data_IF_132056148140
#
_entry.id   IF_132056148140
#
_cell.length_a   1.000
_cell.length_b   1.000
_cell.length_c   1.000
_cell.angle_alpha   90.00
_cell.angle_beta   90.00
_cell.angle_gamma   90.00
#
_symmetry.space_group_name_H-M   'P 1'
#
loop_
_entity.id
_entity.type
_entity.pdbx_description
1 polymer ?
#
# COMPACT_ATOMS: atom_id res chain seq x y z
N UNK A 1 -19.80 39.80 -31.73
CA UNK A 1 -18.77 39.62 -30.45
C UNK A 1 -18.26 37.94 -30.65
N UNK A 2 -17.11 37.52 -31.33
CA UNK A 2 -16.72 36.08 -31.65
C UNK A 2 -15.77 35.49 -30.52
N UNK A 3 -16.29 34.78 -30.24
CA UNK A 3 -15.54 34.30 -29.15
C UNK A 3 -14.18 33.73 -30.23
N UNK A 4 -13.26 33.46 -29.47
CA UNK A 4 -11.97 32.79 -29.27
C UNK A 4 -11.84 31.25 -28.73
N UNK A 5 -11.69 30.74 -30.09
CA UNK A 5 -11.51 29.09 -28.81
C UNK A 5 -10.03 29.09 -28.49
N UNK A 6 -10.30 28.88 -27.24
CA UNK A 6 -9.06 28.30 -26.09
C UNK A 6 -8.05 27.55 -26.74
N UNK A 7 -7.07 27.59 -27.33
CA UNK A 7 -6.22 26.98 -27.42
C UNK A 7 -5.57 25.87 -26.91
N UNK A 8 -5.83 24.03 -26.49
CA UNK A 8 -5.32 23.60 -25.38
C UNK A 8 -3.99 23.36 -25.94
N UNK A 9 -2.81 23.87 -26.98
CA UNK A 9 -1.68 23.98 -27.10
C UNK A 9 -0.36 24.10 -25.43
N UNK A 10 -1.15 25.08 -25.01
CA UNK A 10 -0.41 25.17 -23.52
C UNK A 10 0.10 24.23 -22.62
N UNK A 11 -0.45 22.73 -22.82
CA UNK A 11 0.02 21.78 -22.01
C UNK A 11 0.82 20.89 -22.72
N UNK A 12 1.30 21.39 -23.62
CA UNK A 12 1.69 20.07 -24.86
C UNK A 12 3.04 20.72 -24.87
N UNK A 13 3.64 21.08 -24.01
CA UNK A 13 5.52 21.54 -24.37
C UNK A 13 6.10 20.44 -24.67
N UNK A 14 7.33 20.68 -25.35
CA UNK A 14 8.20 19.38 -25.61
C UNK A 14 8.93 18.72 -24.32
N UNK A 15 8.43 17.58 -23.42
CA UNK A 15 8.44 17.06 -22.43
C UNK A 15 7.71 16.87 -21.24
N UNK A 16 6.51 17.44 -21.98
CA UNK A 16 5.28 16.91 -20.91
C UNK A 16 4.84 15.72 -21.78
N UNK A 17 4.30 15.39 -22.90
CA UNK A 17 3.96 14.20 -23.10
C UNK A 17 5.07 12.71 -22.81
N UNK A 18 6.33 12.67 -22.27
CA UNK A 18 6.86 11.69 -21.15
C UNK A 18 6.37 11.42 -19.70
N UNK A 19 6.30 12.80 -19.09
CA UNK A 19 5.37 12.77 -18.25
C UNK A 19 3.88 12.64 -18.15
N UNK A 20 3.08 12.74 -18.94
CA UNK A 20 2.02 12.34 -18.95
C UNK A 20 1.81 10.47 -19.53
N UNK A 21 2.76 10.42 -20.24
CA UNK A 21 3.15 8.73 -20.91
C UNK A 21 2.93 7.92 -19.48
N UNK A 22 3.80 8.68 -18.49
CA UNK A 22 3.98 8.09 -17.06
C UNK A 22 2.77 8.24 -16.40
N UNK A 23 2.30 9.00 -15.66
CA UNK A 23 0.72 9.76 -15.35
C UNK A 23 -0.31 8.59 -15.97
N UNK A 24 -0.35 8.43 -17.22
CA UNK A 24 -1.12 7.13 -17.85
C UNK A 24 -0.58 5.77 -17.36
N UNK A 25 0.77 5.81 -17.38
CA UNK A 25 1.10 4.37 -16.90
C UNK A 25 1.10 4.02 -15.38
N UNK A 26 1.21 5.26 -14.66
CA UNK A 26 1.05 4.42 -13.08
C UNK A 26 -0.10 4.35 -13.06
N UNK A 27 -1.53 5.36 -13.84
CA UNK A 27 -2.87 4.98 -14.06
C UNK A 27 -3.47 3.96 -14.30
N UNK A 28 -2.29 3.10 -14.94
CA UNK A 28 -3.10 1.47 -15.88
C UNK A 28 -1.86 0.50 -15.01
N UNK A 29 -1.31 0.24 -13.57
CA UNK A 29 -1.13 -0.60 -12.99
C UNK A 29 -0.45 -1.19 -13.24
N UNK A 30 0.36 -0.13 -14.17
CA UNK A 30 1.95 -0.91 -14.82
C UNK A 30 3.26 -0.92 -13.45
N UNK A 31 3.30 -2.13 -13.60
CA UNK A 31 4.02 -2.73 -11.80
C UNK A 31 5.65 -2.25 -12.03
N UNK A 32 6.15 -1.41 -13.55
CA UNK A 32 7.32 -1.42 -13.31
C UNK A 32 7.35 0.34 -13.66
N UNK A 33 8.50 0.65 -12.83
CA UNK A 33 9.25 1.92 -12.91
C UNK A 33 9.16 2.60 -11.18
N UNK A 34 10.07 3.38 -11.26
CA UNK A 34 9.96 4.28 -9.65
C UNK A 34 9.31 4.90 -9.08
N UNK A 35 7.65 4.97 -9.90
CA UNK A 35 6.51 5.33 -9.65
C UNK A 35 5.22 4.86 -9.87
N UNK A 36 5.55 3.46 -9.56
CA UNK A 36 4.08 2.73 -9.83
C UNK A 36 2.99 3.19 -9.34
N UNK A 37 1.90 3.32 -9.25
CA UNK A 37 0.61 3.29 -8.57
C UNK A 37 0.73 2.76 -7.52
N UNK A 38 1.35 1.67 -7.11
CA UNK A 38 1.69 0.47 -5.86
C UNK A 38 2.51 1.52 -4.93
N UNK A 39 2.99 2.35 -4.88
CA UNK A 39 3.68 3.37 -4.49
C UNK A 39 3.21 4.07 -3.55
N UNK A 40 2.00 4.77 -4.28
CA UNK A 40 1.40 5.79 -3.64
C UNK A 40 -0.14 4.62 -2.82
N UNK A 41 -0.85 3.89 -3.25
CA UNK A 41 -1.13 2.94 -2.47
C UNK A 41 -0.43 2.31 -0.94
N UNK A 42 0.88 2.19 -1.38
CA UNK A 42 1.41 1.52 -0.30
C UNK A 42 1.63 2.51 0.96
N UNK A 43 1.90 4.06 0.46
CA UNK A 43 2.06 5.30 1.04
C UNK A 43 0.74 5.57 1.71
N UNK A 44 -0.57 5.40 1.51
CA UNK A 44 -1.96 5.87 1.87
C UNK A 44 -2.02 4.38 2.84
N UNK A 45 -1.82 3.37 2.96
CA UNK A 45 -1.69 2.25 3.45
C UNK A 45 -0.76 2.35 4.80
N UNK A 46 0.61 2.41 4.73
CA UNK A 46 1.79 2.81 5.88
C UNK A 46 0.78 4.00 6.85
N UNK A 47 0.36 5.37 6.08
CA UNK A 47 -0.36 6.26 6.73
C UNK A 47 -1.63 5.52 7.51
N UNK A 48 -2.36 4.84 7.00
CA UNK A 48 -3.82 4.55 7.52
C UNK A 48 -3.47 3.66 8.77
N UNK A 49 -2.23 2.74 8.71
CA UNK A 49 -1.56 1.75 9.74
C UNK A 49 -1.27 3.16 10.94
N UNK A 50 -0.45 3.51 10.62
CA UNK A 50 0.12 4.57 11.35
C UNK A 50 -1.10 5.48 12.25
N UNK A 51 -2.15 5.93 12.02
CA UNK A 51 -3.28 6.36 12.66
C UNK A 51 -3.83 5.72 13.39
N UNK A 52 -4.35 4.20 12.61
CA UNK A 52 -4.47 3.31 13.49
C UNK A 52 -3.90 2.36 14.42
N UNK A 53 -2.63 2.67 14.86
CA UNK A 53 -1.98 2.28 15.52
C UNK A 53 -1.59 3.64 16.60
N UNK A 54 -1.75 5.05 16.21
CA UNK A 54 -2.06 5.93 16.94
C UNK A 54 -3.18 5.81 18.08
N UNK A 55 -4.31 5.97 16.90
CA UNK A 55 -5.72 5.90 17.53
C UNK A 55 -5.80 5.25 18.91
N UNK A 56 -5.61 3.10 18.56
CA UNK A 56 -5.99 2.65 19.60
C UNK A 56 -4.88 1.78 20.74
N UNK A 57 -3.62 2.10 20.13
CA UNK A 57 -2.32 1.78 21.05
C UNK A 57 -1.37 2.72 21.48
N UNK A 58 -1.25 4.28 20.71
CA UNK A 58 -0.43 4.78 21.86
C UNK A 58 -1.33 5.84 22.47
N UNK A 59 -2.52 6.37 21.80
CA UNK A 59 -3.84 7.10 22.45
C UNK A 59 -4.23 6.75 23.88
N UNK A 60 -3.71 5.58 23.89
CA UNK A 60 -4.43 4.19 25.33
C UNK A 60 -3.26 4.31 26.59
N UNK A 61 -1.91 4.97 25.90
CA UNK A 61 -1.06 4.93 27.29
C UNK A 61 -0.36 3.59 27.23
N UNK A 62 1.06 3.45 28.09
CA UNK A 62 2.19 2.87 27.59
C UNK A 62 1.87 1.54 28.06
N UNK A 63 0.66 1.40 28.98
CA UNK A 63 0.39 -0.30 29.30
C UNK A 63 -0.62 -0.89 28.09
N UNK A 64 -1.11 -0.10 27.16
CA UNK A 64 -1.60 -0.77 26.22
C UNK A 64 -0.95 -0.80 24.74
N UNK A 65 0.49 0.07 24.36
CA UNK A 65 1.26 -0.14 23.84
C UNK A 65 2.39 -1.81 24.16
N UNK A 66 2.74 -2.10 25.69
CA UNK A 66 3.20 -2.76 26.02
C UNK A 66 2.54 -4.40 25.81
N UNK A 67 0.81 -4.17 25.48
CA UNK A 67 0.10 -5.31 25.57
C UNK A 67 0.05 -5.63 24.01
N UNK A 68 -0.12 -4.16 23.50
CA UNK A 68 -0.11 -4.57 21.71
C UNK A 68 1.26 -4.96 21.42
N UNK A 69 2.47 -4.90 21.67
CA UNK A 69 3.59 -5.45 21.51
C UNK A 69 3.85 -6.56 22.06
N UNK A 70 3.38 -7.18 22.99
CA UNK A 70 3.06 -8.55 23.78
C UNK A 70 2.30 -9.41 22.66
N UNK A 71 1.17 -9.28 22.28
CA UNK A 71 0.26 -9.84 21.76
C UNK A 71 0.67 -9.69 20.18
N UNK A 72 1.24 -9.01 19.53
CA UNK A 72 2.10 -9.06 18.10
C UNK A 72 3.16 -10.00 18.24
N UNK A 73 3.99 -10.07 19.21
CA UNK A 73 4.99 -11.42 19.19
C UNK A 73 4.39 -12.49 19.55
N UNK A 74 3.29 -12.65 19.79
CA UNK A 74 2.89 -13.70 20.45
C UNK A 74 2.12 -14.49 19.15
N UNK A 75 1.58 -13.44 18.49
CA UNK A 75 0.46 -13.92 17.15
C UNK A 75 1.51 -14.15 15.71
N UNK A 76 2.46 -13.39 15.80
CA UNK A 76 3.07 -13.13 14.40
C UNK A 76 4.02 -14.55 14.00
N UNK A 77 4.52 -15.51 14.88
CA UNK A 77 5.32 -17.01 14.97
C UNK A 77 4.23 -17.66 14.15
N UNK A 78 2.78 -17.78 14.92
CA UNK A 78 1.65 -18.31 14.62
C UNK A 78 0.93 -17.96 13.24
N UNK A 79 0.99 -16.65 12.31
CA UNK A 79 0.84 -16.17 11.06
C UNK A 79 1.83 -16.91 10.26
N UNK A 80 3.34 -16.81 10.70
CA UNK A 80 4.24 -17.56 9.65
C UNK A 80 4.08 -19.17 9.58
N UNK A 81 3.30 -19.85 10.49
CA UNK A 81 3.22 -21.35 10.83
C UNK A 81 2.01 -21.05 10.06
N UNK A 82 1.01 -20.81 9.98
CA UNK A 82 -0.09 -20.86 9.10
C UNK A 82 0.24 -20.61 7.59
N UNK A 83 1.02 -19.55 6.91
CA UNK A 83 1.38 -19.36 5.92
C UNK A 83 2.22 -20.59 5.07
N UNK A 84 3.29 -21.10 5.82
CA UNK A 84 3.61 -22.57 5.40
C UNK A 84 2.56 -23.07 5.09
N UNK A 85 1.54 -23.45 6.18
CA UNK A 85 0.74 -24.80 6.23
C UNK A 85 -0.33 -24.39 4.57
N UNK A 86 -0.55 -23.27 4.05
CA UNK A 86 -1.79 -22.73 3.52
C UNK A 86 -1.26 -23.09 1.78
N UNK A 87 -2.17 -23.64 1.25
CA UNK A 87 -1.97 -23.17 -0.14
C UNK A 87 -2.25 -21.73 -0.72
N UNK A 88 -1.16 -21.47 -1.70
CA UNK A 88 -1.06 -19.95 -2.11
C UNK A 88 -2.01 -19.63 -2.70
N UNK A 89 -2.92 -19.74 -2.88
CA UNK A 89 -4.12 -19.22 -3.00
C UNK A 89 -5.41 -18.23 -2.27
N UNK A 90 -5.00 -18.96 -0.46
CA UNK A 90 -5.51 -18.75 0.31
C UNK A 90 -5.58 -17.38 0.99
N UNK A 91 -6.51 -16.41 1.10
CA UNK A 91 -6.07 -15.23 1.27
C UNK A 91 -6.18 -15.33 3.41
N UNK A 92 -5.32 -14.36 3.66
CA UNK A 92 -5.26 -14.31 5.01
C UNK A 92 -5.37 -12.98 5.17
N UNK A 93 -6.43 -12.82 6.50
CA UNK A 93 -6.96 -11.28 6.61
C UNK A 93 -5.80 -11.38 7.97
N UNK A 94 -5.40 -10.26 7.94
CA UNK A 94 -4.33 -9.76 8.97
C UNK A 94 -5.01 -9.03 10.01
N UNK A 95 -4.88 -9.79 11.52
CA UNK A 95 -5.34 -8.87 12.70
C UNK A 95 -4.53 -7.95 13.19
N UNK A 96 -5.14 -6.83 13.83
CA UNK A 96 -4.32 -5.96 14.06
C UNK A 96 -2.99 -6.29 14.62
N UNK A 97 -2.70 -7.09 15.92
CA UNK A 97 -1.43 -7.37 16.46
C UNK A 97 -0.24 -7.77 15.00
N UNK A 98 -0.73 -9.02 14.26
CA UNK A 98 -0.07 -9.46 12.60
C UNK A 98 -0.04 -8.76 12.09
N UNK A 99 -0.62 -7.61 11.98
CA UNK A 99 -0.53 -6.50 10.68
C UNK A 99 0.63 -5.40 11.79
N UNK A 100 0.84 -5.41 13.21
CA UNK A 100 2.03 -4.46 13.23
C UNK A 100 2.96 -4.86 13.51
N UNK A 101 3.23 -6.39 13.72
CA UNK A 101 4.41 -7.06 14.17
C UNK A 101 5.03 -7.07 12.23
N UNK A 102 4.24 -6.94 11.34
CA UNK A 102 4.34 -7.53 9.57
C UNK A 102 5.25 -5.96 9.86
N UNK A 103 4.42 -5.25 9.65
CA UNK A 103 4.87 -3.44 9.38
C UNK A 103 6.18 -3.71 10.48
N UNK A 104 6.66 -3.57 11.45
CA UNK A 104 7.92 -3.50 12.20
C UNK A 104 8.61 -4.52 11.47
N UNK A 105 8.36 -5.61 10.82
CA UNK A 105 9.40 -6.53 10.35
C UNK A 105 9.78 -6.49 8.82
N UNK A 106 9.18 -5.34 8.26
CA UNK A 106 9.07 -4.59 6.91
C UNK A 106 10.36 -3.75 7.38
N UNK A 107 10.42 -2.98 8.18
CA UNK A 107 11.27 -1.78 8.75
C UNK A 107 12.45 -2.26 7.99
N UNK A 108 12.82 -3.47 8.22
CA UNK A 108 13.99 -3.83 7.42
C UNK A 108 13.96 -5.04 6.64
N UNK A 109 13.65 -4.75 5.20
CA UNK A 109 13.23 -5.80 4.28
C UNK A 109 14.15 -6.48 3.64
N UNK A 110 15.61 -6.81 3.68
CA UNK A 110 16.32 -7.50 3.94
C UNK A 110 16.02 -8.86 4.86
N UNK A 111 16.40 -8.46 6.05
CA UNK A 111 15.68 -9.39 7.40
C UNK A 111 14.34 -10.29 6.66
N UNK A 112 13.55 -9.02 6.24
CA UNK A 112 12.21 -9.49 6.15
C UNK A 112 12.43 -10.66 4.67
N UNK A 113 12.66 -10.31 3.84
CA UNK A 113 13.02 -11.26 2.76
C UNK A 113 14.11 -12.49 3.04
N UNK A 114 14.83 -12.79 3.87
CA UNK A 114 15.51 -13.68 4.16
C UNK A 114 14.59 -14.58 5.39
N UNK A 115 14.20 -13.89 6.22
CA UNK A 115 12.82 -14.23 6.99
C UNK A 115 12.32 -15.31 6.38
N UNK A 116 11.55 -14.28 5.94
CA UNK A 116 10.06 -15.30 5.40
C UNK A 116 10.10 -16.35 4.16
N UNK A 117 11.62 -15.90 3.34
CA UNK A 117 12.27 -17.18 2.61
C UNK A 117 12.30 -18.38 3.40
N UNK A 118 12.59 -18.15 4.23
CA UNK A 118 13.33 -19.58 5.10
C UNK A 118 12.29 -19.80 5.53
N UNK A 119 11.60 -19.56 6.17
CA UNK A 119 10.20 -20.06 7.05
C UNK A 119 9.00 -20.69 5.91
N UNK A 120 9.06 -19.42 4.48
CA UNK A 120 7.56 -19.83 3.67
C UNK A 120 8.15 -20.20 2.99
N UNK A 121 9.39 -20.02 2.77
CA UNK A 121 9.91 -20.36 0.99
C UNK A 121 9.54 -19.15 0.13
N UNK A 122 9.45 -18.07 0.47
CA UNK A 122 8.66 -17.16 -0.36
C UNK A 122 8.83 -15.76 0.02
N UNK A 123 8.84 -14.48 -0.31
CA UNK A 123 8.33 -13.70 0.76
C UNK A 123 7.23 -13.42 0.73
N UNK A 124 6.26 -13.15 1.68
CA UNK A 124 4.94 -13.06 1.81
C UNK A 124 4.42 -11.32 1.02
N UNK A 125 3.67 -11.79 0.26
CA UNK A 125 3.28 -10.12 -0.86
C UNK A 125 1.73 -9.82 0.59
N UNK A 126 2.13 -8.37 0.56
CA UNK A 126 0.92 -7.95 1.18
C UNK A 126 -0.45 -8.05 0.69
N UNK A 127 -1.22 -8.70 0.56
CA UNK A 127 -2.94 -8.99 0.26
C UNK A 127 -3.45 -8.11 0.91
N UNK A 128 -3.93 -7.07 0.74
CA UNK A 128 -4.62 -5.81 0.99
C UNK A 128 -5.65 -5.41 0.09
N UNK A 129 -6.80 -5.14 -0.06
CA UNK A 129 -7.21 -4.51 -1.09
C UNK A 129 -7.01 -3.03 -0.54
N UNK A 130 -7.26 -2.25 -0.92
CA UNK A 130 -7.88 -0.58 -0.84
C UNK A 130 -9.19 -0.31 -0.37
N UNK A 131 -9.34 0.17 1.08
CA UNK A 131 -11.08 -0.03 1.05
C UNK A 131 -12.05 0.95 -0.46
N UNK A 132 -13.38 0.58 -0.21
CA UNK A 132 -14.10 0.95 -1.13
C UNK A 132 -14.34 2.82 -1.44
N UNK A 133 -13.71 3.35 -0.39
CA UNK A 133 -14.45 4.87 -0.42
C UNK A 133 -12.95 5.38 -0.88
N UNK A 134 -11.51 4.70 -0.77
CA UNK A 134 -10.06 5.27 -1.46
C UNK A 134 -9.92 4.71 -2.91
N UNK A 135 -11.27 3.57 -2.80
CA UNK A 135 -11.02 3.24 -4.46
C UNK A 135 -11.97 3.92 -5.36
N UNK A 136 -12.81 4.66 -4.96
CA UNK A 136 -13.86 5.55 -5.22
C UNK A 136 -13.72 7.34 -5.60
N UNK A 137 -12.49 7.54 -4.63
CA UNK A 137 -11.69 8.69 -4.77
C UNK A 137 -10.97 8.30 -5.72
N UNK A 138 -10.35 7.48 -6.00
CA UNK A 138 -8.97 6.99 -7.37
C UNK A 138 -10.01 7.22 -8.55
N UNK A 139 -11.14 6.47 -8.54
CA UNK A 139 -11.90 6.11 -9.61
C UNK A 139 -12.71 7.71 -9.96
N UNK A 140 -12.86 8.86 -8.94
CA UNK A 140 -13.25 10.04 -9.78
C UNK A 140 -11.71 10.70 -10.03
N UNK A 141 -10.87 10.54 -9.38
CA UNK A 141 -9.85 11.64 -9.63
C UNK A 141 -9.17 11.02 -10.92
N UNK A 142 -9.09 9.80 -11.63
CA UNK A 142 -9.38 9.67 -12.88
C UNK A 142 -10.34 10.04 -14.04
N UNK A 143 -11.43 9.85 -13.48
CA UNK A 143 -12.43 10.49 -14.17
C UNK A 143 -12.58 12.56 -14.86
N UNK A 144 -11.76 12.85 -13.51
CA UNK A 144 -11.54 14.64 -13.90
C UNK A 144 -10.15 14.75 -14.34
N UNK A 145 -9.72 13.33 -14.76
CA UNK A 145 -8.10 13.95 -15.83
C UNK A 145 -8.64 13.98 -17.39
N UNK A 146 -8.85 14.96 -18.65
CA UNK A 146 -8.66 14.62 -20.16
C UNK A 146 -8.61 13.70 -20.54
N UNK A 147 -9.53 13.12 -21.47
CA UNK A 147 -9.33 11.94 -22.16
C UNK A 147 -8.36 12.33 -22.94
N UNK A 148 -7.42 11.26 -23.31
CA UNK A 148 -6.39 11.78 -24.54
C UNK A 148 -6.60 10.91 -26.06
#
# INVERSE_FOLDING_TARGET
MIEKPIVSDSLLLPGNRHRFTHVIHAQRDVMVGPWSMDLVHTMRRQRRFSKTMFDHVVSAGCSATDAAVTEALAQYPKFLAMAVARTASAFLVLTGPIDFAKHTHLLSPAAYAVHTGAIVGRVIARDDSDDEMSEALIADGSRAMPRV
#
